data_IF_025860110771
#
_entry.id   IF_025860110771
#
_cell.length_a   1.000
_cell.length_b   1.000
_cell.length_c   1.000
_cell.angle_alpha   90.00
_cell.angle_beta   90.00
_cell.angle_gamma   90.00
#
_symmetry.space_group_name_H-M   'P 1'
#
loop_
_entity.id
_entity.type
_entity.pdbx_description
1 polymer ?
#
# COMPACT_ATOMS: atom_id res chain seq x y z
N UNK A 1 -15.18 -33.71 9.58
CA UNK A 1 -14.85 -32.37 10.35
C UNK A 1 -15.25 -31.19 9.32
N UNK A 2 -16.45 -30.60 9.53
CA UNK A 2 -17.00 -29.68 9.01
C UNK A 2 -16.95 -28.18 9.40
N UNK A 3 -16.31 -28.31 8.38
CA UNK A 3 -15.36 -26.19 8.22
C UNK A 3 -16.12 -25.65 8.60
N UNK A 4 -16.06 -24.68 9.84
CA UNK A 4 -16.97 -23.67 10.55
C UNK A 4 -16.30 -22.51 9.67
N UNK A 5 -17.58 -21.76 8.88
CA UNK A 5 -16.89 -20.57 7.98
C UNK A 5 -17.80 -19.21 8.50
N UNK A 6 -16.72 -18.70 9.67
CA UNK A 6 -17.40 -17.57 10.35
C UNK A 6 -17.30 -16.30 9.59
N UNK A 7 -18.36 -15.75 8.70
CA UNK A 7 -18.04 -14.23 7.83
C UNK A 7 -18.33 -13.14 8.45
N UNK A 8 -17.84 -12.26 8.48
CA UNK A 8 -17.72 -11.10 9.37
C UNK A 8 -18.13 -9.72 8.69
N UNK A 9 -19.24 -9.33 8.78
CA UNK A 9 -20.19 -8.44 7.84
C UNK A 9 -19.86 -6.78 8.95
N UNK A 10 -19.18 -5.80 8.73
CA UNK A 10 -18.58 -4.86 9.29
C UNK A 10 -20.50 -4.00 9.68
N UNK A 11 -20.46 -3.82 10.66
CA UNK A 11 -21.76 -2.75 11.28
C UNK A 11 -21.55 -1.43 10.40
N UNK A 12 -22.13 -1.09 9.35
CA UNK A 12 -21.79 0.35 9.14
C UNK A 12 -22.49 1.38 9.74
N UNK A 13 -23.44 1.06 10.56
CA UNK A 13 -24.44 2.05 11.62
C UNK A 13 -23.36 2.22 13.00
N UNK A 14 -22.52 1.27 13.36
CA UNK A 14 -21.90 1.37 14.52
C UNK A 14 -20.54 1.89 14.04
N UNK A 15 -21.08 3.59 15.33
CA UNK A 15 -19.67 4.68 15.41
C UNK A 15 -18.91 4.07 15.94
N UNK A 16 -17.49 4.72 15.42
CA UNK A 16 -15.97 4.20 15.80
C UNK A 16 -15.88 5.37 16.91
N UNK A 17 -16.42 6.19 17.11
CA UNK A 17 -16.10 7.16 17.82
C UNK A 17 -15.33 6.92 18.99
N UNK A 18 -15.27 5.80 19.86
CA UNK A 18 -14.66 5.51 20.93
C UNK A 18 -13.71 4.76 21.01
N UNK A 19 -13.71 3.85 19.69
CA UNK A 19 -12.30 3.24 19.19
C UNK A 19 -11.28 3.83 19.54
N UNK A 20 -10.82 5.20 19.32
CA UNK A 20 -9.34 5.52 19.17
C UNK A 20 -8.92 5.74 20.67
N UNK A 21 -9.79 6.05 21.67
CA UNK A 21 -9.82 6.49 23.14
C UNK A 21 -9.86 4.98 24.21
N UNK A 22 -10.32 3.86 23.52
CA UNK A 22 -10.29 2.39 24.43
C UNK A 22 -9.05 2.22 23.63
N UNK A 23 -7.85 2.22 22.70
CA UNK A 23 -7.02 1.82 22.17
C UNK A 23 -6.14 2.85 23.00
N UNK A 24 -5.89 3.99 23.05
CA UNK A 24 -5.13 4.74 24.23
C UNK A 24 -5.39 4.36 25.50
N UNK A 25 -6.38 3.78 25.78
CA UNK A 25 -6.75 3.53 27.72
C UNK A 25 -5.63 1.60 27.39
N UNK A 26 -6.41 1.19 26.38
CA UNK A 26 -5.62 -0.66 26.68
C UNK A 26 -4.00 -0.36 26.11
N UNK A 27 -3.53 1.35 25.59
CA UNK A 27 -2.12 1.06 25.55
C UNK A 27 -1.49 1.77 26.66
N UNK A 28 -2.42 2.42 27.45
CA UNK A 28 -1.87 2.97 28.75
C UNK A 28 -1.62 1.99 29.83
N UNK A 29 -2.93 0.99 29.59
CA UNK A 29 -2.65 -0.21 30.82
C UNK A 29 -1.96 -1.33 30.70
N UNK A 30 -1.80 -1.44 29.48
CA UNK A 30 -0.39 -2.47 28.94
C UNK A 30 0.62 -2.05 27.73
N UNK A 31 1.72 -1.19 28.14
CA UNK A 31 2.24 -0.44 27.08
C UNK A 31 3.62 -1.22 26.46
N UNK A 32 3.29 -2.99 26.45
CA UNK A 32 4.26 -4.08 26.07
C UNK A 32 3.31 -4.55 25.19
N UNK A 33 1.80 -4.36 25.01
CA UNK A 33 1.33 -5.60 24.08
C UNK A 33 1.27 -5.01 22.40
N UNK A 34 1.87 -5.27 21.84
CA UNK A 34 2.60 -4.93 21.21
C UNK A 34 1.19 -5.19 19.42
N UNK A 35 0.48 -5.58 19.68
CA UNK A 35 -0.91 -5.56 18.80
C UNK A 35 -1.80 -4.39 18.59
N UNK A 36 -1.60 -4.08 20.22
CA UNK A 36 -2.84 -2.82 20.51
C UNK A 36 -1.74 -1.77 20.12
N UNK A 37 0.12 -1.11 19.85
CA UNK A 37 0.55 -0.83 20.16
C UNK A 37 0.26 -0.09 18.54
N UNK A 38 0.04 -1.38 17.31
CA UNK A 38 0.37 -1.24 16.21
C UNK A 38 -1.35 -0.98 15.74
N UNK A 39 -2.17 -1.29 16.24
CA UNK A 39 -3.84 -1.07 16.13
C UNK A 39 -3.82 0.67 16.17
N UNK A 40 -3.07 1.28 17.82
CA UNK A 40 -3.11 2.59 18.03
C UNK A 40 -2.27 3.77 17.11
N UNK A 41 -1.41 3.12 16.76
CA UNK A 41 -0.48 3.82 15.79
C UNK A 41 -1.07 3.91 14.27
N UNK A 42 -1.94 3.12 13.85
CA UNK A 42 -2.75 3.02 12.43
C UNK A 42 -3.83 4.06 12.85
N UNK A 43 -4.55 3.72 13.84
CA UNK A 43 -5.84 4.63 14.39
C UNK A 43 -5.40 5.92 14.36
N UNK A 44 -4.38 6.57 14.83
CA UNK A 44 -3.76 7.87 14.59
C UNK A 44 -3.72 8.25 13.22
N UNK A 45 -2.80 7.47 12.26
CA UNK A 45 -2.86 7.64 10.97
C UNK A 45 -4.41 7.97 10.23
N UNK A 46 -5.26 6.96 10.67
CA UNK A 46 -6.81 7.20 10.15
C UNK A 46 -7.42 8.49 10.46
N UNK A 47 -6.58 9.15 11.69
CA UNK A 47 -7.45 10.32 12.14
C UNK A 47 -6.54 11.36 11.56
N UNK A 48 -5.42 11.10 11.40
CA UNK A 48 -4.48 12.44 10.58
C UNK A 48 -3.81 12.70 11.06
N UNK A 49 -3.71 12.08 12.59
CA UNK A 49 -2.61 12.77 13.40
C UNK A 49 -1.27 11.63 13.29
N UNK A 50 -0.44 12.50 12.71
CA UNK A 50 0.78 11.73 11.74
C UNK A 50 1.54 11.45 12.43
N UNK A 51 1.98 12.69 13.35
CA UNK A 51 3.54 12.56 14.01
C UNK A 51 3.04 11.25 15.58
N UNK A 52 2.04 11.59 16.04
CA UNK A 52 1.45 10.68 17.28
C UNK A 52 1.72 9.18 16.66
N UNK A 53 1.03 8.66 15.08
CA UNK A 53 1.20 7.58 14.55
C UNK A 53 2.56 6.89 14.04
N UNK A 54 3.46 8.07 13.79
CA UNK A 54 4.92 7.93 13.57
C UNK A 54 5.33 6.99 14.87
N UNK A 55 5.49 8.08 16.11
CA UNK A 55 5.71 7.62 17.36
C UNK A 55 5.65 6.17 17.88
N UNK A 56 4.28 6.16 17.98
CA UNK A 56 3.15 5.18 18.24
C UNK A 56 3.75 3.72 17.69
N UNK A 57 3.74 3.80 16.02
CA UNK A 57 4.48 2.71 14.95
C UNK A 57 5.77 2.76 15.53
N UNK A 58 6.56 3.25 15.80
CA UNK A 58 8.14 3.26 16.07
C UNK A 58 8.37 2.78 17.19
N UNK A 59 7.68 3.07 18.33
CA UNK A 59 7.61 1.74 19.38
C UNK A 59 6.94 0.58 19.31
N UNK A 60 6.08 0.76 18.57
CA UNK A 60 5.38 -0.84 18.36
C UNK A 60 6.80 -1.69 17.38
N UNK A 61 7.66 -0.89 16.54
CA UNK A 61 8.39 -1.76 16.02
C UNK A 61 9.57 -2.11 17.09
N UNK A 62 9.80 -1.36 18.22
CA UNK A 62 10.87 -1.84 19.44
C UNK A 62 10.61 -2.38 20.06
N UNK A 63 8.85 -3.08 20.23
CA UNK A 63 8.50 -3.89 21.11
C UNK A 63 9.57 -5.25 21.40
N UNK A 64 9.91 -6.17 22.04
CA UNK A 64 10.54 -7.59 21.53
C UNK A 64 9.35 -8.61 21.03
N UNK A 65 8.05 -8.20 22.03
CA UNK A 65 7.36 -8.99 21.55
C UNK A 65 6.49 -8.85 19.80
N UNK A 66 6.77 -7.55 19.18
CA UNK A 66 6.52 -7.43 18.23
C UNK A 66 7.18 -8.10 17.16
N UNK A 67 7.20 -9.80 16.90
CA UNK A 67 8.14 -10.71 16.30
C UNK A 67 7.28 -10.97 14.79
N UNK A 68 5.99 -10.57 14.36
CA UNK A 68 5.12 -11.10 13.46
C UNK A 68 5.54 -10.07 12.00
N UNK A 69 6.61 -10.60 11.35
CA UNK A 69 7.16 -9.75 10.17
C UNK A 69 6.32 -8.52 9.35
N UNK A 70 5.15 -9.29 8.97
CA UNK A 70 3.95 -8.85 8.21
C UNK A 70 3.13 -7.44 8.57
N UNK A 71 2.77 -7.79 10.35
CA UNK A 71 2.55 -6.50 10.79
C UNK A 71 3.87 -5.35 11.02
N UNK A 72 5.00 -5.92 11.23
CA UNK A 72 5.93 -4.69 11.23
C UNK A 72 6.23 -4.49 9.87
N UNK A 73 6.31 -4.55 9.06
CA UNK A 73 6.33 -4.31 7.73
C UNK A 73 4.74 -3.47 7.38
N UNK A 74 3.43 -4.00 8.05
CA UNK A 74 2.44 -2.85 7.95
C UNK A 74 3.02 -1.58 8.56
N UNK A 75 3.58 -1.93 9.58
CA UNK A 75 3.36 -0.37 10.18
C UNK A 75 4.86 0.39 10.09
N UNK A 76 5.50 -0.24 9.23
CA UNK A 76 6.56 0.53 8.42
C UNK A 76 5.75 1.21 7.09
N UNK A 77 4.44 0.59 6.45
CA UNK A 77 4.47 1.41 5.34
C UNK A 77 3.36 2.76 5.99
N UNK A 78 2.33 2.39 7.16
CA UNK A 78 1.98 3.11 7.74
C UNK A 78 2.83 4.55 8.43
N UNK A 79 4.18 4.51 8.59
CA UNK A 79 4.87 5.68 9.16
C UNK A 79 5.39 6.20 7.44
N UNK A 80 5.76 5.56 6.54
CA UNK A 80 5.40 6.14 5.36
C UNK A 80 4.53 6.65 4.84
N UNK A 81 3.36 6.57 4.70
CA UNK A 81 2.23 7.32 4.86
C UNK A 81 2.11 8.13 5.40
N UNK A 82 2.18 8.62 6.53
CA UNK A 82 2.41 9.66 7.36
C UNK A 82 3.50 10.81 7.08
N UNK A 83 4.83 10.08 6.83
CA UNK A 83 5.63 11.30 6.23
C UNK A 83 5.34 11.68 4.95
N UNK A 84 4.94 11.19 3.93
CA UNK A 84 4.17 11.27 3.08
C UNK A 84 3.13 12.18 2.74
N UNK A 85 2.33 12.57 3.92
CA UNK A 85 1.08 13.27 4.25
C UNK A 85 1.61 14.67 4.91
N UNK A 86 2.78 14.41 5.31
CA UNK A 86 3.72 15.58 5.65
C UNK A 86 4.66 16.00 4.48
N UNK A 87 4.65 15.68 3.62
CA UNK A 87 5.17 15.67 2.55
C UNK A 87 6.59 15.83 2.77
N UNK A 88 7.31 14.85 3.46
CA UNK A 88 8.46 14.05 3.95
C UNK A 88 8.90 13.06 3.00
N UNK A 89 9.03 13.03 2.02
CA UNK A 89 8.88 11.80 0.61
C UNK A 89 10.18 11.02 0.86
N UNK A 90 11.71 11.47 1.50
CA UNK A 90 12.66 10.71 1.69
C UNK A 90 12.56 9.76 2.65
N UNK A 91 12.25 10.86 3.94
CA UNK A 91 11.64 9.59 5.21
C UNK A 91 10.17 8.65 4.61
N UNK A 92 9.46 8.84 3.98
CA UNK A 92 8.87 7.92 3.30
C UNK A 92 9.34 7.32 2.62
N UNK A 93 10.51 7.14 1.89
CA UNK A 93 10.92 6.52 0.44
C UNK A 93 11.89 5.45 1.76
N UNK A 94 12.66 5.82 2.58
CA UNK A 94 13.16 5.28 3.62
C UNK A 94 12.46 4.50 4.98
N UNK A 95 11.22 4.32 4.77
CA UNK A 95 10.88 3.89 5.35
C UNK A 95 9.61 2.37 5.05
N UNK A 96 9.72 2.71 3.03
CA UNK A 96 8.97 1.71 2.85
C UNK A 96 10.57 1.05 2.33
N UNK A 97 11.78 1.37 1.66
CA UNK A 97 12.83 0.66 2.00
C UNK A 97 13.33 -0.63 2.70
N UNK A 98 12.83 0.02 4.07
CA UNK A 98 12.88 -0.96 5.60
C UNK A 98 11.94 -1.94 5.20
N UNK A 99 10.61 -1.65 5.06
CA UNK A 99 9.61 -2.48 4.86
C UNK A 99 9.31 -3.47 3.80
N UNK A 100 10.07 -3.48 2.78
CA UNK A 100 10.88 -4.31 1.95
C UNK A 100 11.61 -4.93 2.35
N UNK A 101 12.71 -4.47 3.52
CA UNK A 101 13.88 -5.25 3.79
C UNK A 101 13.39 -6.24 5.06
N UNK A 102 12.12 -5.88 5.58
CA UNK A 102 11.42 -6.69 6.31
C UNK A 102 11.08 -7.96 6.21
N UNK A 103 10.21 -7.62 5.24
CA UNK A 103 9.22 -8.70 4.37
C UNK A 103 9.21 -8.44 2.72
N UNK A 104 10.37 -9.27 2.27
CA UNK A 104 10.58 -9.00 0.79
C UNK A 104 9.78 -9.83 -0.38
N UNK A 105 9.32 -10.56 0.64
CA UNK A 105 7.93 -11.92 0.38
C UNK A 105 6.35 -10.91 0.32
N UNK A 106 6.16 -9.60 0.72
CA UNK A 106 5.09 -9.05 0.33
C UNK A 106 4.83 -8.22 -0.64
N UNK A 107 4.21 -8.27 -1.35
CA UNK A 107 3.72 -7.33 -2.51
C UNK A 107 3.56 -5.55 -2.07
N UNK A 108 2.33 -5.63 -0.83
CA UNK A 108 2.50 -4.20 -0.82
C UNK A 108 3.33 -3.46 -0.52
N UNK A 109 4.43 -3.42 -0.02
CA UNK A 109 5.41 -2.18 0.16
C UNK A 109 6.34 -1.86 -1.06
N UNK A 110 6.55 -2.83 -2.40
CA UNK A 110 6.84 -2.44 -3.46
C UNK A 110 5.81 -1.49 -4.17
N UNK A 111 4.19 -1.80 -4.04
CA UNK A 111 2.80 -1.66 -4.33
C UNK A 111 3.50 0.08 -3.97
N UNK A 112 3.43 0.55 -2.62
CA UNK A 112 3.74 1.72 -1.91
C UNK A 112 4.75 2.26 -2.37
N UNK A 113 5.68 1.71 -2.65
CA UNK A 113 6.87 2.97 -3.14
C UNK A 113 6.81 3.08 -4.34
N UNK A 114 6.64 2.17 -5.03
CA UNK A 114 6.07 2.30 -7.05
C UNK A 114 4.91 3.80 -6.88
N UNK A 115 4.18 3.53 -6.18
CA UNK A 115 3.21 4.68 -5.56
C UNK A 115 3.60 6.05 -5.14
N UNK A 116 4.53 5.90 -4.39
CA UNK A 116 5.16 6.96 -3.77
C UNK A 116 6.38 7.88 -5.36
N UNK A 117 6.88 6.87 -5.56
CA UNK A 117 7.69 7.52 -6.84
C UNK A 117 6.84 7.68 -8.28
N UNK A 118 5.66 7.42 -8.19
CA UNK A 118 4.57 8.28 -9.02
C UNK A 118 4.30 9.42 -8.43
N UNK A 119 3.86 9.86 -7.59
CA UNK A 119 3.92 10.64 -6.70
C UNK A 119 5.04 12.16 -7.42
N UNK A 120 6.45 11.24 -6.81
CA UNK A 120 7.26 12.00 -7.35
C UNK A 120 7.88 12.31 -8.58
N UNK A 121 7.27 11.48 -10.22
CA UNK A 121 7.32 11.52 -11.36
C UNK A 121 8.50 10.92 -11.80
N UNK A 122 8.55 9.91 -10.63
CA UNK A 122 10.47 9.20 -11.20
C UNK A 122 9.63 7.83 -11.75
N UNK A 123 9.41 8.32 -12.88
CA UNK A 123 8.34 6.99 -13.75
C UNK A 123 9.67 5.74 -13.99
N UNK A 124 11.07 5.98 -14.00
CA UNK A 124 11.64 4.85 -14.22
C UNK A 124 11.98 3.65 -12.80
N UNK A 125 11.75 4.94 -11.58
CA UNK A 125 11.46 3.78 -10.53
C UNK A 125 10.36 3.53 -10.34
N UNK A 126 9.01 3.67 -10.51
CA UNK A 126 7.77 3.43 -11.14
C UNK A 126 7.95 1.76 -11.88
N UNK A 127 8.42 2.05 -12.69
CA UNK A 127 8.48 0.52 -13.53
C UNK A 127 9.27 -0.34 -12.67
N UNK A 128 10.53 0.23 -11.92
CA UNK A 128 11.54 -0.66 -11.20
C UNK A 128 11.02 -1.27 -10.08
N UNK A 129 10.16 -1.03 -9.48
CA UNK A 129 9.85 -1.35 -7.98
C UNK A 129 8.07 -1.82 -8.60
N UNK A 130 7.28 -1.37 -9.18
CA UNK A 130 5.92 -2.12 -10.22
C UNK A 130 6.41 -3.63 -10.25
N UNK A 131 7.59 -3.68 -11.41
CA UNK A 131 7.41 -5.01 -12.00
C UNK A 131 8.58 -6.19 -10.89
N UNK A 132 9.21 -5.61 -9.84
CA UNK A 132 9.22 -6.47 -8.49
C UNK A 132 7.99 -6.62 -7.88
N UNK A 133 7.18 -6.11 -7.54
CA UNK A 133 6.03 -6.23 -7.14
C UNK A 133 5.15 -7.42 -7.67
N UNK A 134 5.04 -7.47 -9.24
CA UNK A 134 4.05 -8.16 -10.23
C UNK A 134 5.27 -9.63 -10.18
N UNK A 135 5.88 -9.41 -9.78
CA UNK A 135 6.91 -11.23 -9.54
C UNK A 135 6.50 -11.86 -8.12
N UNK A 136 5.75 -10.98 -7.05
CA UNK A 136 5.39 -11.70 -6.37
C UNK A 136 4.03 -12.24 -6.04
N UNK A 137 4.07 -13.68 -6.76
CA UNK A 137 2.22 -13.93 -6.68
C UNK A 137 1.77 -14.65 -5.41
N UNK A 138 2.34 -14.75 -4.59
CA UNK A 138 1.68 -15.23 -3.17
C UNK A 138 0.89 -14.02 -2.84
N UNK A 139 -0.34 -14.22 -2.40
CA UNK A 139 -1.36 -13.34 -2.21
C UNK A 139 -1.54 -14.05 -0.64
N UNK A 140 -0.99 -13.47 0.13
CA UNK A 140 -1.16 -13.45 2.20
C UNK A 140 -2.42 -13.18 2.12
N UNK A 141 -3.74 -13.56 2.54
CA UNK A 141 -4.71 -12.91 2.83
C UNK A 141 -5.00 -12.32 4.41
N UNK A 142 -4.18 -12.10 4.51
CA UNK A 142 -4.36 -11.28 5.97
C UNK A 142 -5.17 -9.64 5.85
N UNK A 143 -5.30 -9.12 7.39
CA UNK A 143 -5.85 -7.99 7.47
C UNK A 143 -4.97 -6.86 7.83
N UNK A 144 -3.80 -6.97 7.14
CA UNK A 144 -2.84 -5.71 6.78
C UNK A 144 -2.32 -6.29 5.47
N UNK A 145 -3.17 -6.86 4.54
CA UNK A 145 -2.85 -6.39 2.71
C UNK A 145 -3.77 -5.80 2.42
N UNK A 146 -3.26 -4.82 1.51
CA UNK A 146 -3.85 -4.26 0.74
C UNK A 146 -4.20 -4.60 -0.66
N UNK A 147 -5.60 -3.71 -1.00
CA UNK A 147 -6.49 -4.80 -1.66
C UNK A 147 -5.53 -4.40 -2.98
N UNK A 148 -5.22 -2.67 -3.57
CA UNK A 148 -4.99 -2.26 -3.95
C UNK A 148 -3.15 -2.97 -5.01
N UNK A 149 -2.55 -3.34 -3.91
CA UNK A 149 -1.71 -4.24 -4.29
C UNK A 149 -1.85 -5.50 -5.12
N UNK A 150 -3.01 -5.90 -5.73
CA UNK A 150 -3.43 -7.12 -5.99
C UNK A 150 -4.67 -6.61 -7.22
N UNK A 151 -5.08 -5.72 -7.19
CA UNK A 151 -5.61 -5.31 -8.26
C UNK A 151 -5.32 -5.01 -9.12
N UNK A 152 -5.75 -3.96 -10.19
CA UNK A 152 -5.57 -3.22 -11.62
C UNK A 152 -4.22 -2.37 -11.21
N UNK A 153 -4.64 -1.96 -9.89
CA UNK A 153 -3.71 -0.23 -9.96
C UNK A 153 -2.47 -0.35 -9.95
N UNK A 154 -1.33 -1.74 -9.76
CA UNK A 154 -0.16 -1.44 -10.35
C UNK A 154 0.50 -1.82 -11.90
N UNK A 155 -0.62 -2.13 -12.69
CA UNK A 155 -0.46 -2.90 -14.00
C UNK A 155 -1.29 -1.35 -14.67
N UNK A 156 -2.11 -0.76 -13.97
CA UNK A 156 -2.28 0.86 -14.33
C UNK A 156 -1.51 2.04 -13.97
N UNK A 157 -0.46 1.65 -12.89
CA UNK A 157 0.32 2.52 -12.66
C UNK A 157 1.57 2.47 -13.70
N UNK A 158 2.03 1.24 -13.95
CA UNK A 158 3.04 1.19 -14.85
C UNK A 158 2.54 0.82 -16.15
N UNK A 159 1.44 1.44 -16.69
CA UNK A 159 0.96 1.88 -18.29
C UNK A 159 1.00 3.47 -18.01
N UNK A 160 1.14 4.35 -17.12
CA UNK A 160 1.08 5.35 -17.00
C UNK A 160 2.41 5.83 -16.88
N UNK A 161 3.46 5.05 -16.25
CA UNK A 161 5.18 5.40 -16.78
C UNK A 161 5.70 4.96 -17.56
N UNK A 162 5.43 3.63 -18.20
CA UNK A 162 6.05 3.65 -19.28
C UNK A 162 5.42 4.86 -20.44
N UNK A 163 4.20 5.08 -20.51
CA UNK A 163 3.75 6.08 -21.53
C UNK A 163 4.08 7.34 -21.51
N UNK A 164 5.07 7.99 -20.37
CA UNK A 164 5.88 8.95 -19.57
C UNK A 164 7.22 8.85 -20.11
N UNK A 165 7.79 7.28 -20.12
CA UNK A 165 8.95 6.96 -20.59
C UNK A 165 9.39 7.36 -21.93
N UNK A 166 7.74 7.00 -23.02
CA UNK A 166 7.80 7.00 -24.85
C UNK A 166 8.12 5.18 -24.86
N UNK A 167 7.94 4.48 -23.49
CA UNK A 167 7.47 2.97 -24.12
C UNK A 167 6.01 2.67 -24.44
N UNK A 168 5.66 3.44 -25.46
CA UNK A 168 4.24 2.79 -25.73
C UNK A 168 3.83 1.50 -25.61
N UNK A 169 4.44 0.69 -26.47
CA UNK A 169 4.36 -0.47 -26.54
C UNK A 169 3.93 -1.17 -25.12
N UNK A 170 5.13 -0.85 -24.10
CA UNK A 170 4.87 -1.68 -22.78
C UNK A 170 3.47 -0.67 -21.80
N UNK A 171 3.53 0.41 -22.29
CA UNK A 171 2.06 1.29 -21.92
C UNK A 171 1.13 0.78 -21.94
N UNK A 172 0.74 0.61 -23.58
CA UNK A 172 -0.42 -0.46 -23.95
C UNK A 172 -0.61 -1.39 -23.36
N UNK A 173 0.47 -2.50 -23.50
CA UNK A 173 0.14 -3.77 -22.29
C UNK A 173 -0.37 -4.00 -21.53
N UNK A 174 0.76 -2.90 -20.26
CA UNK A 174 0.08 -2.83 -18.86
C UNK A 174 -1.51 -2.58 -19.22
N UNK A 175 -1.88 -1.06 -20.15
CA UNK A 175 -3.30 -0.97 -19.71
C UNK A 175 -3.97 -1.77 -19.91
N UNK A 176 -4.12 -3.03 -20.70
CA UNK A 176 -4.85 -4.09 -21.17
C UNK A 176 -4.55 -5.28 -20.10
N UNK A 177 -3.32 -5.20 -19.49
CA UNK A 177 -3.58 -6.35 -18.20
C UNK A 177 -4.09 -5.74 -17.08
N UNK A 178 -4.60 -4.50 -16.71
CA UNK A 178 -5.25 -3.55 -16.38
C UNK A 178 -6.89 -3.50 -16.25
N UNK A 179 -7.02 -3.35 -17.54
CA UNK A 179 -8.74 -3.69 -18.46
C UNK A 179 -9.18 -5.14 -17.93
N UNK A 180 -8.18 -6.27 -17.57
CA UNK A 180 -8.47 -7.92 -17.52
C UNK A 180 -9.06 -7.90 -16.31
N UNK A 181 -8.59 -7.09 -15.50
CA UNK A 181 -8.82 -7.28 -13.89
C UNK A 181 -10.01 -6.09 -13.80
N UNK A 182 -9.89 -5.00 -14.17
CA UNK A 182 -10.89 -4.01 -13.95
C UNK A 182 -11.54 -3.69 -15.35
N UNK A 183 -12.59 -4.28 -16.05
CA UNK A 183 -13.15 -4.38 -17.00
C UNK A 183 -14.15 -2.90 -17.67
N UNK A 184 -14.56 -2.26 -16.27
CA UNK A 184 -15.12 -1.11 -16.68
C UNK A 184 -14.32 0.25 -16.17
N UNK A 185 -13.42 0.36 -16.17
CA UNK A 185 -12.34 1.35 -15.58
C UNK A 185 -12.51 2.41 -17.11
N UNK A 186 -13.09 3.47 -17.00
CA UNK A 186 -13.79 4.31 -18.17
C UNK A 186 -12.21 4.85 -18.24
N UNK A 187 -11.34 5.35 -17.12
CA UNK A 187 -10.29 5.87 -17.34
C UNK A 187 -8.71 5.40 -17.97
N UNK A 188 -8.73 3.72 -17.62
CA UNK A 188 -8.04 3.23 -18.38
C UNK A 188 -8.42 2.86 -19.61
N UNK A 189 -9.44 2.63 -19.65
CA UNK A 189 -10.25 2.71 -21.36
C UNK A 189 -9.53 4.00 -22.00
N UNK A 190 -9.88 5.29 -21.70
CA UNK A 190 -9.43 6.14 -22.40
C UNK A 190 -8.05 6.33 -22.31
N UNK A 191 -7.00 6.25 -21.28
CA UNK A 191 -5.80 6.40 -21.29
C UNK A 191 -5.43 4.98 -22.70
N UNK A 192 -5.63 3.94 -22.63
CA UNK A 192 -5.65 3.18 -23.80
C UNK A 192 -5.67 3.15 -25.12
N UNK A 193 -6.88 3.88 -25.29
CA UNK A 193 -7.07 5.00 -26.54
C UNK A 193 -6.25 6.01 -26.98
N UNK A 194 -5.74 6.67 -25.86
CA UNK A 194 -4.57 7.75 -26.06
C UNK A 194 -3.05 7.42 -26.49
N UNK A 195 -3.17 6.26 -25.78
CA UNK A 195 -1.67 5.44 -25.70
C UNK A 195 -1.41 4.45 -27.31
N UNK A 196 -2.95 4.23 -28.14
CA UNK A 196 -2.85 3.28 -29.17
C UNK A 196 -2.70 4.49 -30.42
N UNK A 197 -3.21 5.16 -30.16
CA UNK A 197 -3.46 6.79 -31.36
C UNK A 197 -1.85 7.10 -31.12
N UNK A 198 -1.43 7.41 -30.02
CA UNK A 198 0.23 8.09 -30.59
C UNK A 198 0.81 7.18 -30.97
N UNK A 199 0.84 5.99 -30.60
CA UNK A 199 1.54 4.66 -31.34
C UNK A 199 1.27 4.60 -32.31
N UNK A 200 0.43 5.03 -33.34
CA UNK A 200 0.09 4.75 -34.63
C UNK A 200 0.77 6.09 -35.56
N UNK A 201 0.97 6.87 -34.62
CA UNK A 201 1.34 8.19 -35.16
C UNK A 201 3.11 8.14 -35.38
N UNK A 202 3.19 7.36 -34.74
CA UNK A 202 5.23 7.51 -34.43
C UNK A 202 5.58 6.09 -35.50
N UNK A 203 4.79 4.98 -35.77
CA UNK A 203 4.81 4.01 -36.55
C UNK A 203 4.64 4.32 -38.47
#
# INVERSE_FOLDING_TARGET
TDNIIINHYPDRKKSRANYLPLLELSVQENPLNDRNMHYLGREYMYYGRWNDAIDTLIKHLRLESATWKDERCASMRFISRCYKNLNRYDEAEMWLLKAIKEAPYLRDPYTELAMLYYTLEDYNNVCKYGKKALKIKNHPKTYINEVFSYDETLNDLLSIAYFNLGDYKNAIKNAKLALKINPNNERIKNNLEIFESIQKAED
#
